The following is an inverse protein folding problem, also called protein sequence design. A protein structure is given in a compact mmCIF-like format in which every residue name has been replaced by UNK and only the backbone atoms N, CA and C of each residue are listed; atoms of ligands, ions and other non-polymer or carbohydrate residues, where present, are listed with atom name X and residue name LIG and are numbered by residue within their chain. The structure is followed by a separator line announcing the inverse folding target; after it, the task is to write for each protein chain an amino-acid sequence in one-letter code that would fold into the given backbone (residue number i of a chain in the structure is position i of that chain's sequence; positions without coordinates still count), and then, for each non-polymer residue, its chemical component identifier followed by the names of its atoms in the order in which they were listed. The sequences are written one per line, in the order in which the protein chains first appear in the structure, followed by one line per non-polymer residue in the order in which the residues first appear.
data_IF_634321169313
#
_entry.id   IF_634321169313
#
_cell.length_a   1.000
_cell.length_b   1.000
_cell.length_c   1.000
_cell.angle_alpha   90.00
_cell.angle_beta   90.00
_cell.angle_gamma   90.00
#
_symmetry.space_group_name_H-M   'P 1'
#
loop_
_entity.id
_entity.type
_entity.pdbx_description
1 polymer ?
#
# COMPACT_ATOMS: atom_id res chain seq x y z
N UNK A 1 -3.21 57.55 3.99
CA UNK A 1 -1.90 57.40 3.06
C UNK A 1 -2.11 56.16 2.71
N UNK A 2 -2.77 55.75 1.26
CA UNK A 2 -1.50 55.76 0.12
C UNK A 2 -0.49 54.60 -0.07
N UNK A 3 -0.07 53.62 0.06
CA UNK A 3 -1.11 52.76 -1.25
C UNK A 3 -0.20 51.28 -1.32
N UNK A 4 -1.09 50.09 -0.78
CA UNK A 4 -1.31 49.08 -1.97
C UNK A 4 0.45 48.13 -2.80
N UNK A 5 0.29 47.11 -2.71
CA UNK A 5 -0.36 46.35 -3.09
C UNK A 5 -0.47 44.97 -2.56
N UNK A 6 -1.75 44.11 -2.56
CA UNK A 6 -2.30 43.28 -3.63
C UNK A 6 -1.70 41.82 -4.70
N UNK A 7 -2.04 40.88 -3.84
CA UNK A 7 -1.67 39.48 -4.72
C UNK A 7 -2.86 38.39 -4.28
N UNK A 8 -3.80 38.63 -4.91
CA UNK A 8 -4.39 37.48 -5.03
C UNK A 8 -4.83 36.40 -3.80
N UNK A 9 -5.72 36.96 -2.56
CA UNK A 9 -6.70 35.68 -2.44
C UNK A 9 -7.21 34.81 -3.33
N UNK A 10 -7.04 33.61 -3.83
CA UNK A 10 -7.86 32.91 -4.96
C UNK A 10 -9.11 33.08 -4.12
N UNK A 11 -10.59 34.06 -4.12
CA UNK A 11 -11.45 33.19 -4.09
C UNK A 11 -11.83 31.61 -4.16
N UNK A 12 -11.62 30.98 -3.12
CA UNK A 12 -12.35 29.54 -2.55
C UNK A 12 -13.33 30.00 -1.56
N UNK A 13 -13.59 30.95 -1.07
CA UNK A 13 -15.54 31.48 -1.10
C UNK A 13 -16.37 30.81 -1.37
N UNK A 14 -16.39 29.32 -1.63
CA UNK A 14 -17.54 28.87 -1.70
C UNK A 14 -18.55 29.51 -1.72
N UNK A 15 -19.10 29.57 -3.13
CA UNK A 15 -20.24 29.62 -3.35
C UNK A 15 -21.13 28.48 -3.28
N UNK A 16 -21.38 28.33 -1.55
CA UNK A 16 -22.48 26.92 -1.61
C UNK A 16 -24.14 27.65 -1.78
N UNK A 17 -24.23 27.77 -3.13
CA UNK A 17 -25.55 28.17 -3.36
C UNK A 17 -25.71 27.92 -4.94
N UNK A 18 -25.42 26.94 -5.49
CA UNK A 18 -26.13 26.03 -6.86
C UNK A 18 -26.35 25.38 -6.07
N UNK A 19 -27.56 24.77 -6.52
CA UNK A 19 -28.99 23.49 -6.15
C UNK A 19 -28.48 23.28 -7.31
N UNK A 20 -27.38 22.77 -7.98
CA UNK A 20 -27.22 21.70 -8.44
C UNK A 20 -27.54 20.33 -8.09
N UNK A 21 -28.29 19.52 -9.15
CA UNK A 21 -28.74 18.10 -8.54
C UNK A 21 -27.50 17.23 -8.27
N UNK A 22 -27.27 17.44 -7.28
CA UNK A 22 -25.94 16.75 -6.85
C UNK A 22 -26.49 15.26 -6.21
N UNK A 23 -26.03 14.23 -7.03
CA UNK A 23 -26.54 13.17 -6.49
C UNK A 23 -25.85 12.75 -5.38
N UNK A 24 -26.35 12.11 -4.49
CA UNK A 24 -25.79 11.25 -3.40
C UNK A 24 -25.09 10.21 -4.06
N UNK A 25 -23.61 10.60 -3.61
CA UNK A 25 -22.94 8.94 -4.06
C UNK A 25 -22.29 8.50 -2.46
N UNK A 26 -22.35 7.26 -2.65
CA UNK A 26 -22.58 6.18 -1.38
C UNK A 26 -20.86 6.57 -1.51
N UNK A 27 -20.29 7.00 0.12
CA UNK A 27 -18.48 6.48 0.27
C UNK A 27 -18.48 4.62 0.14
N UNK A 28 -19.40 3.86 0.88
CA UNK A 28 -19.25 2.74 0.48
C UNK A 28 -19.42 2.23 -0.76
N UNK A 29 -20.05 3.04 -1.89
CA UNK A 29 -20.13 2.13 -3.54
C UNK A 29 -18.87 2.71 -3.78
N UNK A 30 -18.34 3.52 -3.68
CA UNK A 30 -16.55 4.31 -3.70
C UNK A 30 -16.17 3.50 -3.76
N UNK A 31 -15.72 2.93 -2.20
CA UNK A 31 -14.69 2.15 -2.03
C UNK A 31 -14.88 0.72 -2.53
N UNK A 32 -16.00 -0.26 -2.62
CA UNK A 32 -16.28 -1.32 -3.64
C UNK A 32 -15.89 -1.12 -4.96
N UNK A 33 -15.64 -0.72 -5.11
CA UNK A 33 -15.48 -0.18 -6.79
C UNK A 33 -13.44 -0.06 -6.76
N UNK A 34 -13.27 0.16 -5.71
CA UNK A 34 -11.49 0.28 -5.65
C UNK A 34 -10.81 -1.11 -5.36
N UNK A 35 -11.52 -2.00 -4.88
CA UNK A 35 -11.38 -3.14 -4.59
C UNK A 35 -10.84 -3.88 -5.75
N UNK A 36 -9.79 -4.90 -5.86
CA UNK A 36 -9.03 -5.55 -7.13
C UNK A 36 -10.26 -6.66 -8.19
N UNK A 37 -11.05 -7.06 -6.99
CA UNK A 37 -11.77 -8.27 -7.92
C UNK A 37 -12.80 -7.21 -8.38
N UNK A 38 -13.68 -6.11 -7.73
CA UNK A 38 -14.11 -4.79 -8.69
C UNK A 38 -13.84 -4.32 -10.06
N UNK A 39 -12.48 -4.15 -9.55
CA UNK A 39 -11.78 -3.57 -10.69
C UNK A 39 -11.55 -4.82 -11.98
N UNK A 40 -11.70 -6.03 -11.64
CA UNK A 40 -10.68 -6.86 -12.49
C UNK A 40 -11.93 -7.16 -12.94
N UNK A 41 -13.13 -7.50 -12.50
CA UNK A 41 -14.73 -8.10 -12.63
C UNK A 41 -15.54 -7.30 -14.09
N UNK A 42 -15.02 -6.32 -14.65
CA UNK A 42 -15.52 -5.23 -15.54
C UNK A 42 -14.97 -5.68 -16.51
N UNK A 43 -15.62 -6.95 -17.20
CA UNK A 43 -15.68 -7.47 -18.54
C UNK A 43 -14.15 -7.66 -19.11
N UNK A 44 -13.46 -7.37 -17.98
CA UNK A 44 -11.80 -8.23 -18.39
C UNK A 44 -11.10 -6.86 -18.68
N UNK A 45 -11.94 -5.71 -19.22
CA UNK A 45 -11.05 -4.75 -19.50
C UNK A 45 -9.53 -4.00 -19.30
N UNK A 46 -8.99 -4.07 -18.00
CA UNK A 46 -8.41 -4.18 -17.14
C UNK A 46 -7.22 -5.09 -16.67
N UNK A 47 -6.09 -5.14 -17.21
CA UNK A 47 -4.76 -6.20 -17.31
C UNK A 47 -4.20 -5.76 -15.68
N UNK A 48 -4.22 -4.67 -15.67
CA UNK A 48 -3.40 -4.09 -14.29
C UNK A 48 -3.92 -2.68 -13.60
N UNK A 49 -3.69 -2.32 -12.33
CA UNK A 49 -4.08 -1.32 -11.76
C UNK A 49 -3.20 -0.93 -10.43
N UNK A 50 -2.27 0.22 -10.65
CA UNK A 50 -1.74 1.11 -9.50
C UNK A 50 -2.50 2.00 -8.67
N UNK A 51 -2.15 1.75 -7.78
CA UNK A 51 -2.70 2.92 -6.67
C UNK A 51 -0.93 3.92 -6.55
N UNK A 52 -1.29 4.91 -6.11
CA UNK A 52 0.13 5.85 -6.04
C UNK A 52 -0.28 6.95 -4.68
N UNK A 53 0.58 6.67 -3.13
CA UNK A 53 0.35 6.99 -2.40
C UNK A 53 1.30 8.31 -2.30
N UNK A 54 0.88 9.74 -2.30
CA UNK A 54 1.93 10.74 -1.97
C UNK A 54 1.45 11.60 -0.42
N UNK A 55 2.24 11.25 0.63
CA UNK A 55 2.39 11.91 1.63
C UNK A 55 2.88 13.73 2.06
N UNK A 56 2.35 14.50 2.26
CA UNK A 56 2.36 15.95 2.16
C UNK A 56 3.11 16.54 3.63
N UNK A 57 4.24 17.11 3.13
CA UNK A 57 4.86 17.36 4.16
C UNK A 57 4.48 18.60 4.84
N UNK A 58 5.15 19.46 6.25
CA UNK A 58 4.52 20.36 6.68
C UNK A 58 4.18 21.61 5.98
N UNK A 59 4.82 22.03 5.06
CA UNK A 59 4.52 22.96 3.97
C UNK A 59 3.62 22.78 3.10
N UNK A 60 3.01 21.28 2.71
CA UNK A 60 2.06 21.01 1.72
C UNK A 60 2.92 20.84 0.62
N UNK A 61 3.93 20.43 0.44
CA UNK A 61 4.96 19.63 -0.59
C UNK A 61 4.62 18.26 -0.64
N UNK A 62 5.25 17.67 -1.64
CA UNK A 62 5.67 16.09 -1.80
C UNK A 62 6.67 15.50 -0.65
N UNK A 63 6.29 14.78 0.05
CA UNK A 63 7.32 13.96 1.62
C UNK A 63 8.15 13.63 1.02
N UNK A 64 7.01 12.29 0.63
CA UNK A 64 7.14 10.74 0.47
C UNK A 64 5.92 10.10 -0.09
N UNK A 65 6.61 9.36 -1.46
CA UNK A 65 5.39 8.54 -2.07
C UNK A 65 6.11 7.13 -2.30
N UNK A 66 4.87 6.41 -2.43
CA UNK A 66 4.89 4.73 -2.81
C UNK A 66 3.69 4.74 -3.93
N UNK A 67 4.08 3.42 -4.45
CA UNK A 67 2.81 2.94 -5.30
C UNK A 67 2.75 1.59 -5.29
N UNK A 68 1.42 1.12 -5.56
CA UNK A 68 1.27 -0.43 -5.47
C UNK A 68 0.67 -1.23 -6.91
N UNK A 69 0.83 -1.78 -7.36
CA UNK A 69 0.64 -1.90 -8.87
C UNK A 69 -0.08 -3.80 -8.20
N UNK A 70 -1.23 -3.68 -8.90
CA UNK A 70 -1.83 -5.03 -8.96
C UNK A 70 -2.12 -5.39 -10.18
N UNK A 71 -1.95 -6.86 -10.23
CA UNK A 71 -2.15 -7.57 -11.66
C UNK A 71 -3.31 -8.62 -11.37
N UNK A 72 -3.71 -9.48 -11.95
CA UNK A 72 -4.32 -10.93 -11.73
C UNK A 72 -2.99 -11.78 -11.99
N UNK A 73 -2.54 -13.09 -11.55
CA UNK A 73 -1.55 -13.70 -11.44
C UNK A 73 -2.04 -14.63 -12.77
N UNK A 74 -0.47 -15.05 -13.11
CA UNK A 74 -0.69 -16.21 -14.02
C UNK A 74 -1.28 -17.11 -14.07
N UNK A 75 -0.89 -17.90 -12.83
CA UNK A 75 -2.26 -18.94 -11.95
C UNK A 75 -2.94 -18.44 -11.55
N UNK A 76 -4.15 -18.70 -11.24
CA UNK A 76 -5.44 -18.45 -10.55
C UNK A 76 -5.18 -18.94 -9.08
N UNK A 77 -4.22 -19.80 -9.06
CA UNK A 77 -4.27 -20.25 -7.72
C UNK A 77 -3.51 -19.50 -6.81
N UNK A 78 -2.84 -18.41 -7.04
CA UNK A 78 -2.14 -16.97 -6.41
C UNK A 78 -3.16 -15.84 -6.45
N UNK A 79 -4.42 -15.80 -7.37
CA UNK A 79 -5.46 -14.68 -7.30
C UNK A 79 -4.54 -13.47 -7.81
N UNK A 80 -3.41 -12.73 -7.44
CA UNK A 80 -2.74 -11.55 -7.89
C UNK A 80 -1.59 -11.21 -7.31
N UNK A 81 -1.18 -10.57 -8.53
CA UNK A 81 0.83 -10.24 -8.28
C UNK A 81 0.76 -8.59 -8.19
N UNK A 82 1.42 -8.95 -7.32
CA UNK A 82 2.20 -7.28 -6.42
C UNK A 82 3.54 -6.68 -6.70
N UNK A 83 3.25 -5.60 -6.89
CA UNK A 83 4.42 -4.83 -7.17
C UNK A 83 4.36 -3.48 -6.38
N UNK A 84 5.12 -3.11 -5.20
CA UNK A 84 4.88 -1.81 -4.36
C UNK A 84 6.33 -1.68 -4.48
N UNK A 85 6.23 -0.09 -4.69
CA UNK A 85 7.72 0.71 -5.24
C UNK A 85 7.95 2.36 -4.23
N UNK A 86 8.83 2.37 -3.62
CA UNK A 86 8.97 3.74 -3.02
C UNK A 86 10.43 3.64 -3.67
N UNK A 87 11.06 5.05 -3.24
CA UNK A 87 12.00 5.80 -3.97
C UNK A 87 13.45 4.68 -3.58
N UNK A 88 13.34 3.98 -2.46
CA UNK A 88 14.46 2.85 -2.12
C UNK A 88 14.57 1.74 -2.38
N UNK A 89 13.27 0.84 -1.79
CA UNK A 89 12.80 -0.38 -1.87
C UNK A 89 11.91 -0.66 -3.04
N UNK A 90 11.81 -2.12 -3.08
CA UNK A 90 10.49 -2.39 -4.20
C UNK A 90 10.60 -4.36 -3.54
N UNK A 91 8.84 -4.21 -3.68
CA UNK A 91 8.61 -5.91 -3.43
C UNK A 91 7.95 -6.09 -4.61
N UNK A 92 8.03 -7.45 -5.13
CA UNK A 92 7.88 -7.69 -5.48
C UNK A 92 7.00 -9.24 -5.31
N UNK A 93 5.57 -9.62 -5.17
CA UNK A 93 4.83 -10.90 -4.95
C UNK A 93 4.55 -11.32 -6.14
N UNK A 94 4.25 -12.12 -7.07
CA UNK A 94 4.30 -12.86 -8.50
C UNK A 94 4.21 -14.36 -8.26
N UNK A 95 2.78 -14.85 -8.40
CA UNK A 95 3.06 -16.55 -8.51
C UNK A 95 3.44 -17.52 -7.62
N UNK A 96 3.58 -16.81 -6.50
CA UNK A 96 3.46 -17.65 -5.19
C UNK A 96 4.69 -17.39 -4.49
N UNK A 97 5.43 -16.66 -5.23
CA UNK A 97 6.97 -16.52 -4.75
C UNK A 97 6.96 -14.91 -4.13
N UNK A 98 7.76 -14.23 -3.61
CA UNK A 98 8.00 -12.76 -2.93
C UNK A 98 9.67 -12.63 -3.35
N UNK A 99 9.38 -11.24 -3.39
CA UNK A 99 10.71 -10.89 -3.90
C UNK A 99 10.70 -9.02 -3.15
N UNK A 100 11.80 -8.83 -2.94
CA UNK A 100 12.33 -7.76 -2.55
C UNK A 100 13.68 -6.94 -3.09
N UNK A 101 13.77 -5.88 -3.16
CA UNK A 101 14.89 -5.21 -3.96
C UNK A 101 15.05 -3.65 -2.76
N UNK A 102 16.77 -3.72 -2.73
CA UNK A 102 17.05 -2.77 -1.47
C UNK A 102 18.46 -2.91 -2.28
N UNK A 103 19.14 -1.43 -2.70
CA UNK A 103 20.31 -0.99 -2.79
C UNK A 103 20.66 -1.81 -4.04
N UNK A 104 19.95 -1.71 -4.58
CA UNK A 104 20.39 -2.51 -5.92
C UNK A 104 20.95 -4.17 -5.74
N UNK A 105 20.15 -4.55 -5.16
CA UNK A 105 20.27 -5.98 -4.64
C UNK A 105 19.12 -7.17 -4.44
N UNK A 106 18.42 -8.21 -5.19
CA UNK A 106 17.56 -8.80 -5.10
C UNK A 106 17.45 -9.56 -4.04
N UNK A 107 16.19 -9.72 -3.98
CA UNK A 107 16.36 -10.71 -2.19
C UNK A 107 14.99 -12.04 -2.64
N UNK A 108 15.37 -13.38 -2.61
CA UNK A 108 14.15 -13.98 -2.41
C UNK A 108 14.11 -14.38 -1.19
N UNK A 109 12.48 -14.37 -0.76
CA UNK A 109 11.88 -14.20 0.33
C UNK A 109 11.14 -15.35 0.87
N UNK A 110 11.60 -16.32 1.67
CA UNK A 110 10.58 -17.13 2.39
C UNK A 110 10.10 -16.51 3.19
N UNK A 111 8.41 -17.03 3.21
CA UNK A 111 7.32 -16.37 4.67
C UNK A 111 7.01 -17.71 5.33
N UNK A 112 7.87 -17.28 6.20
CA UNK A 112 7.74 -18.58 7.51
C UNK A 112 6.00 -18.46 8.32
N UNK A 113 5.34 -17.74 8.63
CA UNK A 113 4.31 -17.80 9.25
C UNK A 113 2.82 -17.60 8.54
N UNK A 114 3.28 -17.08 7.29
CA UNK A 114 2.02 -16.71 6.34
C UNK A 114 1.99 -17.69 4.91
N UNK A 115 1.25 -17.88 4.26
CA UNK A 115 0.86 -18.29 3.14
C UNK A 115 1.49 -16.86 1.82
N UNK A 116 1.36 -17.26 0.77
CA UNK A 116 1.61 -16.21 -0.03
C UNK A 116 -0.03 -15.41 -0.46
N UNK A 117 -0.98 -15.88 -0.22
CA UNK A 117 -2.53 -15.30 -0.14
C UNK A 117 -2.25 -14.38 1.40
N UNK A 118 -2.17 -14.89 2.41
CA UNK A 118 -2.18 -13.80 3.66
C UNK A 118 -1.40 -12.93 3.22
N UNK A 119 0.28 -13.03 3.06
CA UNK A 119 1.19 -12.43 2.67
C UNK A 119 0.32 -11.06 1.76
N UNK A 120 -0.03 -11.25 0.55
CA UNK A 120 -0.42 -10.62 -0.60
C UNK A 120 -1.91 -9.67 0.19
N UNK A 121 -2.42 -10.05 1.09
CA UNK A 121 -4.00 -9.68 1.20
C UNK A 121 -4.22 -8.32 1.70
N UNK A 122 -3.14 -8.02 2.69
CA UNK A 122 -2.55 -6.66 3.06
C UNK A 122 -2.91 -5.96 1.68
N UNK A 123 -2.31 -6.00 0.70
CA UNK A 123 -2.22 -5.00 -0.64
C UNK A 123 -3.44 -5.08 -1.04
N UNK A 124 -4.52 -6.31 -1.16
CA UNK A 124 -5.64 -6.30 -1.91
C UNK A 124 -6.87 -5.64 -1.35
N UNK A 125 -6.47 -5.07 -0.03
CA UNK A 125 -8.01 -4.26 0.07
C UNK A 125 -7.93 -2.80 -0.26
N UNK A 126 -6.44 -2.35 -0.30
CA UNK A 126 -6.31 -1.22 -0.97
C UNK A 126 -6.97 -0.11 0.13
N UNK A 127 -6.78 -0.61 1.51
CA UNK A 127 -7.37 -0.44 3.08
C UNK A 127 -6.48 1.03 3.11
N UNK A 128 -6.40 2.23 3.51
CA UNK A 128 -6.13 3.24 4.08
C UNK A 128 -6.67 3.27 5.60
N UNK A 129 -5.99 4.03 6.53
CA UNK A 129 -6.71 3.60 8.28
C UNK A 129 -7.82 4.90 8.25
N UNK A 130 -8.13 5.77 6.77
CA UNK A 130 -8.70 6.88 6.75
C UNK A 130 -10.04 6.38 6.53
N UNK A 131 -9.81 5.39 5.48
CA UNK A 131 -11.12 4.67 4.90
C UNK A 131 -12.04 3.76 5.86
N UNK A 132 -11.95 3.29 7.09
CA UNK A 132 -12.52 3.47 8.11
C UNK A 132 -13.25 4.26 8.63
N UNK A 133 -13.13 5.51 8.60
CA UNK A 133 -13.73 6.39 9.30
C UNK A 133 -15.01 6.72 9.00
N UNK A 134 -16.34 7.31 9.51
CA UNK A 134 -17.53 7.75 9.26
C UNK A 134 -17.85 8.89 8.76
N UNK A 135 -17.59 9.05 7.44
CA UNK A 135 -17.87 9.98 6.73
C UNK A 135 -19.53 10.05 6.58
N UNK A 136 -19.44 11.77 6.50
CA UNK A 136 -20.34 12.18 6.28
C UNK A 136 -20.41 13.25 4.82
N UNK A 137 -21.36 13.30 4.04
CA UNK A 137 -21.34 13.88 2.91
C UNK A 137 -21.29 15.28 2.70
N UNK A 138 -20.12 16.43 2.10
CA UNK A 138 -20.86 17.83 2.77
C UNK A 138 -21.07 18.81 1.37
N UNK A 139 -20.64 17.97 0.20
CA UNK A 139 -21.76 18.54 -1.34
C UNK A 139 -20.72 17.27 -2.17
N UNK A 140 -21.63 17.23 -3.76
CA UNK A 140 -21.44 16.91 -4.84
C UNK A 140 -21.40 17.66 -5.92
N UNK A 141 -20.79 17.61 -6.81
CA UNK A 141 -20.71 18.59 -7.85
C UNK A 141 -20.40 17.74 -9.54
N UNK A 142 -21.18 17.83 -10.17
CA UNK A 142 -20.89 17.16 -11.61
C UNK A 142 -20.18 18.81 -12.24
N UNK A 143 -18.90 18.09 -12.97
CA UNK A 143 -18.26 19.38 -14.53
C UNK A 143 -18.83 18.77 -15.76
N UNK A 144 -18.94 19.75 -16.02
CA UNK A 144 -19.06 19.33 -18.06
C UNK A 144 -18.59 17.96 -18.48
N UNK A 145 -17.19 18.24 -18.39
CA UNK A 145 -16.66 16.90 -18.73
C UNK A 145 -17.15 15.39 -18.57
N UNK A 146 -18.06 15.35 -17.12
CA UNK A 146 -18.44 13.92 -16.71
C UNK A 146 -17.67 13.66 -15.36
N UNK A 147 -17.00 14.64 -14.64
CA UNK A 147 -16.12 14.48 -13.62
C UNK A 147 -17.22 14.42 -11.90
N UNK A 148 -17.56 13.57 -11.73
CA UNK A 148 -18.14 13.81 -10.06
C UNK A 148 -17.33 14.26 -8.83
N UNK A 149 -17.36 15.51 -8.24
CA UNK A 149 -16.60 15.65 -7.19
C UNK A 149 -17.43 15.10 -6.16
N UNK A 150 -17.12 14.98 -5.14
CA UNK A 150 -18.00 14.36 -3.94
C UNK A 150 -16.85 15.03 -2.59
N UNK A 151 -17.18 15.56 -1.81
CA UNK A 151 -16.37 15.58 -0.43
C UNK A 151 -17.08 15.05 0.68
N UNK A 152 -16.40 14.76 1.79
CA UNK A 152 -17.19 13.98 2.85
C UNK A 152 -16.22 14.67 3.84
N UNK A 153 -16.62 14.68 4.95
CA UNK A 153 -15.86 14.95 6.25
C UNK A 153 -16.27 13.74 7.38
N UNK A 154 -15.08 13.63 7.99
CA UNK A 154 -15.24 12.77 8.97
C UNK A 154 -14.52 13.03 10.69
N UNK A 155 -14.94 12.64 11.63
CA UNK A 155 -14.30 13.19 12.82
C UNK A 155 -13.09 12.63 12.99
N UNK A 156 -12.63 12.65 13.71
CA UNK A 156 -10.75 11.50 14.16
C UNK A 156 -11.75 11.00 15.10
N UNK A 157 -11.02 9.60 15.06
CA UNK A 157 -11.02 8.63 16.10
C UNK A 157 -9.99 8.57 16.60
N UNK A 158 -10.10 8.35 18.29
CA UNK A 158 -8.99 8.47 19.13
C UNK A 158 -8.09 7.34 18.70
N UNK A 159 -8.20 6.33 18.50
CA UNK A 159 -6.98 5.16 17.44
C UNK A 159 -6.17 5.81 16.66
N UNK A 160 -6.93 6.72 15.36
CA UNK A 160 -6.81 7.06 14.16
C UNK A 160 -5.68 8.86 14.85
N UNK A 161 -6.39 9.25 15.66
CA UNK A 161 -5.33 10.60 16.28
C UNK A 161 -3.97 10.24 17.10
N UNK A 162 -4.54 8.65 17.61
CA UNK A 162 -2.91 8.39 18.35
C UNK A 162 -2.13 7.73 17.65
N UNK A 163 -2.44 7.07 16.54
CA UNK A 163 -1.36 6.42 15.51
C UNK A 163 -0.39 7.55 14.39
N UNK A 164 -1.34 8.46 14.13
CA UNK A 164 -1.25 9.23 13.21
C UNK A 164 -0.73 10.79 13.75
N UNK A 165 -0.10 10.87 15.32
CA UNK A 165 -0.04 12.12 16.51
C UNK A 165 1.50 12.63 15.77
N UNK A 166 2.24 11.91 15.59
CA UNK A 166 3.76 12.59 14.83
C UNK A 166 3.11 13.32 14.07
N UNK A 167 2.16 13.00 13.22
CA UNK A 167 2.00 13.96 11.95
C UNK A 167 1.40 15.74 12.24
N UNK A 168 0.89 14.95 13.41
CA UNK A 168 0.48 16.52 14.08
C UNK A 168 -1.15 16.43 14.82
N UNK A 169 -1.46 15.10 14.79
CA UNK A 169 -3.32 14.73 14.39
C UNK A 169 -3.84 14.57 15.62
N UNK A 170 -4.64 15.51 16.56
CA UNK A 170 -5.05 15.41 17.38
C UNK A 170 -6.49 15.42 17.90
N UNK A 171 -7.25 15.25 18.81
CA UNK A 171 -8.52 14.28 19.25
C UNK A 171 -9.37 15.83 18.79
N UNK A 172 -10.33 15.97 18.22
CA UNK A 172 -11.38 16.96 17.42
C UNK A 172 -11.00 17.59 16.60
N UNK A 173 -9.78 16.63 15.51
CA UNK A 173 -9.66 17.22 14.15
C UNK A 173 -10.29 16.55 13.48
N UNK A 174 -10.66 16.98 12.12
CA UNK A 174 -11.09 16.28 11.83
C UNK A 174 -10.53 15.95 10.05
N UNK A 175 -10.92 15.19 9.24
CA UNK A 175 -10.40 14.80 7.81
C UNK A 175 -11.07 15.19 6.89
N UNK A 176 -11.34 15.88 5.70
CA UNK A 176 -11.60 16.01 4.55
C UNK A 176 -11.23 15.18 3.54
N UNK A 177 -12.27 14.58 2.87
CA UNK A 177 -11.84 13.37 1.96
C UNK A 177 -12.63 13.75 0.57
N UNK A 178 -11.95 14.36 -0.47
CA UNK A 178 -12.62 14.81 -1.97
C UNK A 178 -12.05 13.79 -2.69
N UNK A 179 -13.05 13.21 -3.17
CA UNK A 179 -12.92 12.07 -4.45
C UNK A 179 -13.27 12.48 -5.90
N UNK A 180 -12.23 12.73 -6.38
CA UNK A 180 -12.85 12.34 -8.48
C UNK A 180 -13.14 11.68 -8.80
N UNK A 181 -14.22 11.27 -9.48
CA UNK A 181 -14.75 10.33 -9.97
C UNK A 181 -15.20 10.06 -11.48
N UNK A 182 -14.74 9.68 -12.37
CA UNK A 182 -14.70 9.54 -13.98
C UNK A 182 -15.62 8.06 -14.50
N UNK A 183 -16.82 8.24 -15.42
CA UNK A 183 -17.45 7.49 -15.65
C UNK A 183 -18.19 6.36 -14.56
N UNK A 184 -18.01 5.20 -15.44
CA UNK A 184 -18.93 4.26 -14.52
C UNK A 184 -18.08 3.94 -12.59
N UNK A 185 -17.73 5.30 -12.29
CA UNK A 185 -17.44 5.27 -10.77
C UNK A 185 -16.09 5.15 -10.51
N UNK A 186 -15.80 5.21 -11.28
CA UNK A 186 -14.04 4.68 -11.25
C UNK A 186 -13.52 5.57 -10.89
N UNK A 187 -12.62 5.88 -9.14
CA UNK A 187 -12.02 7.18 -8.55
C UNK A 187 -10.86 6.93 -9.56
N UNK A 188 -10.40 8.12 -9.59
CA UNK A 188 -9.37 8.53 -10.38
C UNK A 188 -8.20 9.18 -9.06
N UNK A 189 -8.50 10.05 -8.41
CA UNK A 189 -8.32 10.72 -6.88
C UNK A 189 -8.67 10.98 -5.90
N UNK A 190 -8.50 10.49 -4.63
CA UNK A 190 -8.90 11.06 -3.07
C UNK A 190 -7.20 11.88 -2.89
N UNK A 191 -8.14 12.96 -2.38
CA UNK A 191 -7.52 13.64 -1.50
C UNK A 191 -7.80 13.98 -0.31
N UNK A 192 -7.11 14.22 0.46
CA UNK A 192 -7.08 14.35 1.92
C UNK A 192 -6.77 15.38 2.57
N UNK A 193 -7.55 16.09 3.44
CA UNK A 193 -7.37 17.35 4.11
C UNK A 193 -7.35 17.13 5.80
N UNK A 194 -6.48 17.60 6.51
CA UNK A 194 -6.72 17.70 7.72
C UNK A 194 -7.04 18.64 8.41
N UNK A 195 -8.36 18.66 8.81
CA UNK A 195 -8.69 20.19 9.36
C UNK A 195 -8.68 20.03 10.93
N UNK A 196 -7.84 21.23 11.31
CA UNK A 196 -7.91 21.36 12.89
C UNK A 196 -9.08 21.91 13.78
N UNK A 197 -9.38 21.63 14.96
CA UNK A 197 -10.28 22.16 15.34
C UNK A 197 -10.58 23.85 15.52
N UNK A 198 -9.50 24.64 15.55
CA UNK A 198 -9.24 25.49 15.09
C UNK A 198 -9.55 26.25 13.33
N UNK A 199 -10.00 25.55 12.74
CA UNK A 199 -10.20 25.69 11.40
C UNK A 199 -9.28 25.98 10.49
N UNK A 200 -7.99 25.59 11.05
CA UNK A 200 -6.70 25.60 10.08
C UNK A 200 -7.14 24.54 9.25
N UNK A 201 -6.73 23.99 7.67
CA UNK A 201 -6.82 23.34 6.85
C UNK A 201 -4.72 23.08 6.20
N UNK A 202 -5.29 21.69 6.29
CA UNK A 202 -3.49 21.37 5.99
C UNK A 202 -3.50 20.17 4.87
N UNK A 203 -3.08 19.86 3.61
CA UNK A 203 -3.37 19.01 2.78
C UNK A 203 -2.09 17.41 3.41
N UNK A 204 -2.19 16.10 3.40
CA UNK A 204 -2.27 15.24 4.12
C UNK A 204 -1.57 14.57 3.31
N UNK A 205 -2.57 13.61 2.32
CA UNK A 205 -2.51 12.69 1.29
C UNK A 205 -3.27 12.50 0.15
N UNK A 206 -2.28 12.09 -0.61
CA UNK A 206 -2.95 12.46 -2.29
C UNK A 206 -3.38 10.30 -2.76
N UNK A 207 -4.08 10.09 -3.00
CA UNK A 207 -4.27 8.69 -3.86
C UNK A 207 -4.29 8.69 -5.26
N UNK A 208 -3.46 8.39 -5.86
CA UNK A 208 -4.05 8.29 -7.74
C UNK A 208 -4.04 7.10 -8.00
N UNK A 209 -5.14 6.90 -8.92
CA UNK A 209 -5.19 5.73 -9.41
C UNK A 209 -5.33 5.61 -10.54
N UNK A 210 -4.48 4.46 -11.07
CA UNK A 210 -4.60 4.17 -12.54
C UNK A 210 -4.56 3.02 -13.32
N UNK A 211 -5.78 3.00 -14.32
CA UNK A 211 -6.11 1.80 -14.81
C UNK A 211 -5.66 0.97 -15.85
N UNK A 212 -5.38 0.48 -16.49
CA UNK A 212 -4.20 0.11 -17.73
C UNK A 212 -5.01 -1.81 -18.24
N UNK A 213 -5.01 -0.96 -19.61
CA UNK A 213 -5.67 -2.63 -20.37
C UNK A 213 -4.63 -3.31 -20.60
N UNK A 214 -3.58 -2.85 -19.91
CA UNK A 214 -2.26 -3.56 -20.64
C UNK A 214 -1.40 -4.35 -19.06
N UNK A 215 -0.79 -5.59 -19.18
CA UNK A 215 -0.40 -5.55 -17.82
C UNK A 215 0.79 -4.39 -17.55
N UNK A 216 1.51 -4.62 -16.40
CA UNK A 216 2.51 -3.47 -16.15
C UNK A 216 4.09 -3.80 -16.52
N UNK A 217 4.07 -5.44 -16.90
CA UNK A 217 5.32 -5.69 -17.49
C UNK A 217 6.56 -5.53 -15.97
N UNK A 218 6.40 -5.06 -15.29
CA UNK A 218 6.81 -5.09 -13.88
C UNK A 218 7.78 -6.29 -13.29
N UNK A 219 6.94 -7.27 -13.86
CA UNK A 219 7.51 -8.88 -13.30
C UNK A 219 8.63 -9.54 -14.31
N UNK A 220 8.85 -9.09 -15.75
CA UNK A 220 9.56 -8.99 -17.01
C UNK A 220 11.24 -9.03 -16.03
N UNK A 221 11.70 -8.53 -15.11
CA UNK A 221 13.24 -8.31 -14.73
C UNK A 221 13.67 -9.26 -13.75
N UNK A 222 12.25 -9.84 -13.35
CA UNK A 222 12.80 -11.11 -12.21
C UNK A 222 13.61 -12.24 -12.77
N UNK A 223 14.55 -12.73 -12.03
CA UNK A 223 14.78 -14.32 -12.42
C UNK A 223 14.07 -15.09 -12.96
N UNK A 224 14.12 -16.36 -14.08
CA UNK A 224 13.96 -17.20 -14.51
C UNK A 224 14.02 -18.01 -13.20
N UNK A 225 12.79 -19.11 -13.28
CA UNK A 225 12.75 -20.12 -12.28
C UNK A 225 13.76 -21.15 -12.41
N UNK A 226 14.67 -20.86 -10.99
CA UNK A 226 16.06 -21.74 -10.42
C UNK A 226 16.40 -21.52 -8.88
N UNK A 227 15.44 -22.79 -8.75
CA UNK A 227 15.81 -23.04 -7.30
C UNK A 227 16.41 -23.38 -6.32
N UNK A 228 16.50 -23.10 -5.19
CA UNK A 228 16.87 -23.97 -3.92
C UNK A 228 16.25 -23.91 -2.81
N UNK A 229 16.43 -25.62 -2.29
CA UNK A 229 15.49 -25.43 -0.63
C UNK A 229 16.44 -24.70 0.05
N UNK A 230 15.31 -23.77 1.03
CA UNK A 230 15.99 -23.54 2.36
C UNK A 230 15.42 -24.63 3.37
N UNK A 231 15.69 -25.10 4.45
CA UNK A 231 15.51 -25.88 5.51
C UNK A 231 15.90 -25.09 6.60
N UNK A 232 15.10 -24.89 7.17
CA UNK A 232 14.87 -23.99 8.39
C UNK A 232 14.61 -25.00 9.88
N UNK A 233 15.49 -24.89 10.41
CA UNK A 233 15.79 -25.96 11.80
C UNK A 233 15.10 -25.27 12.95
N UNK A 234 14.17 -25.01 13.36
CA UNK A 234 13.16 -24.33 14.63
C UNK A 234 13.60 -25.25 15.93
N UNK A 235 14.38 -24.42 16.56
CA UNK A 235 14.17 -24.60 18.35
C UNK A 235 15.63 -25.87 17.91
N UNK A 236 16.55 -25.58 17.13
CA UNK A 236 17.18 -26.60 17.34
C UNK A 236 18.51 -27.13 18.62
N UNK A 237 18.53 -28.36 18.78
CA UNK A 237 19.08 -28.91 20.12
C UNK A 237 17.99 -28.94 21.27
N UNK A 238 16.94 -28.87 20.91
CA UNK A 238 16.00 -28.60 22.09
C UNK A 238 14.87 -30.38 21.83
N UNK A 239 14.27 -30.43 22.60
CA UNK A 239 13.59 -31.69 22.78
C UNK A 239 12.05 -31.34 21.82
N UNK A 240 11.99 -30.23 21.68
CA UNK A 240 10.78 -29.53 20.27
C UNK A 240 11.16 -29.41 19.22
N UNK A 241 12.38 -29.61 18.70
CA UNK A 241 13.21 -29.09 17.78
C UNK A 241 12.19 -29.58 16.26
N UNK A 242 11.82 -28.61 15.57
CA UNK A 242 11.03 -28.89 14.50
C UNK A 242 11.73 -28.38 13.02
N UNK A 243 11.48 -29.03 11.67
CA UNK A 243 11.70 -29.06 10.40
C UNK A 243 11.11 -28.23 9.37
N UNK A 244 11.38 -27.42 8.54
CA UNK A 244 9.95 -26.71 7.53
C UNK A 244 11.08 -26.70 6.43
N UNK A 245 10.81 -26.89 5.51
CA UNK A 245 11.17 -26.67 4.03
C UNK A 245 11.04 -25.47 2.89
N UNK A 246 11.18 -24.90 2.85
CA UNK A 246 10.91 -23.59 1.71
C UNK A 246 12.15 -23.81 0.38
N UNK A 247 10.92 -22.79 -0.52
CA UNK A 247 11.66 -22.79 -1.68
C UNK A 247 12.59 -21.22 -1.75
N UNK A 248 13.36 -21.22 -2.70
CA UNK A 248 14.09 -19.60 -2.65
C UNK A 248 14.94 -19.93 -4.40
N UNK A 249 14.70 -18.67 -4.82
CA UNK A 249 15.10 -18.23 -5.81
C UNK A 249 16.90 -18.25 -5.83
N UNK A 250 17.20 -18.90 -6.80
CA UNK A 250 18.69 -18.68 -7.09
C UNK A 250 19.37 -17.47 -7.08
N UNK A 251 20.39 -16.98 -7.39
CA UNK A 251 21.39 -15.86 -7.97
C UNK A 251 20.79 -14.40 -7.24
N UNK A 252 19.48 -14.98 -5.91
CA UNK A 252 19.35 -13.41 -5.33
C UNK A 252 19.95 -14.10 -4.01
N UNK A 253 19.85 -12.63 -2.88
CA UNK A 253 20.08 -12.94 -1.73
C UNK A 253 19.10 -13.25 -0.84
N UNK A 254 19.15 -14.15 0.26
CA UNK A 254 17.94 -14.59 0.94
C UNK A 254 17.61 -13.52 1.80
N UNK A 255 15.61 -13.29 1.77
CA UNK A 255 15.28 -12.34 2.57
C UNK A 255 14.17 -13.41 3.63
N UNK A 256 13.52 -12.73 5.14
CA UNK A 256 12.85 -13.67 5.72
C UNK A 256 12.03 -12.36 6.19
N UNK A 257 10.39 -13.01 5.73
CA UNK A 257 9.49 -12.52 6.03
C UNK A 257 9.09 -13.57 7.09
N UNK A 258 9.16 -13.06 8.57
CA UNK A 258 8.92 -13.92 9.84
C UNK A 258 7.20 -13.96 10.23
N UNK A 259 6.76 -12.61 10.10
CA UNK A 259 5.53 -12.23 10.23
C UNK A 259 5.37 -11.89 11.57
N UNK A 260 4.55 -12.54 12.26
CA UNK A 260 4.84 -12.49 14.19
C UNK A 260 5.30 -13.69 14.65
N UNK A 261 6.42 -14.07 14.44
CA UNK A 261 7.26 -15.03 14.26
C UNK A 261 8.70 -14.38 15.44
N UNK A 262 8.47 -14.04 16.67
CA UNK A 262 9.33 -13.85 17.46
C UNK A 262 11.03 -14.69 17.60
N UNK A 263 11.96 -14.84 16.24
CA UNK A 263 12.49 -15.99 16.32
C UNK A 263 13.66 -15.28 16.46
N UNK A 264 15.30 -15.87 16.44
CA UNK A 264 16.74 -14.80 15.75
C UNK A 264 17.49 -16.32 15.20
N UNK A 265 17.57 -15.80 14.07
CA UNK A 265 17.80 -17.10 12.71
C UNK A 265 19.93 -16.98 12.56
N UNK A 266 20.22 -17.98 12.28
CA UNK A 266 21.83 -18.56 12.28
C UNK A 266 21.90 -19.29 11.25
N UNK A 267 23.35 -19.05 10.42
CA UNK A 267 23.11 -19.49 9.22
C UNK A 267 24.76 -21.01 9.65
N UNK A 268 24.71 -21.17 11.17
CA UNK A 268 25.73 -22.52 11.33
C UNK A 268 24.77 -23.04 12.67
N UNK A 269 25.32 -24.57 12.53
CA UNK A 269 24.73 -25.16 13.89
C UNK A 269 24.90 -24.49 14.99
N UNK A 270 26.26 -24.14 15.26
CA UNK A 270 26.78 -23.54 16.67
C UNK A 270 25.94 -22.37 17.19
N UNK A 271 25.11 -21.76 16.20
CA UNK A 271 24.03 -20.44 17.08
C UNK A 271 25.30 -19.37 16.86
N UNK A 272 26.15 -19.40 15.99
CA UNK A 272 27.29 -18.28 16.35
C UNK A 272 27.56 -17.46 15.05
N UNK A 273 26.42 -17.16 14.14
CA UNK A 273 26.72 -16.61 13.00
C UNK A 273 25.30 -16.20 12.53
N UNK A 274 24.26 -14.89 13.26
CA UNK A 274 23.72 -14.39 13.04
C UNK A 274 23.03 -14.43 11.59
N UNK A 275 22.00 -15.06 10.96
CA UNK A 275 21.49 -14.42 9.85
C UNK A 275 21.30 -12.55 9.51
N UNK A 276 21.99 -12.45 8.79
CA UNK A 276 21.61 -11.34 8.22
C UNK A 276 21.11 -10.81 6.65
N UNK A 277 19.98 -10.10 6.13
CA UNK A 277 19.60 -9.79 4.92
C UNK A 277 21.18 -9.24 4.46
N UNK A 278 21.33 -9.78 3.20
CA UNK A 278 22.32 -8.97 2.07
C UNK A 278 23.45 -10.10 2.10
N UNK A 279 23.83 -10.61 3.13
CA UNK A 279 24.97 -11.66 3.23
C UNK A 279 25.23 -13.14 2.81
N UNK A 280 23.60 -13.50 2.91
CA UNK A 280 23.47 -15.50 2.26
C UNK A 280 22.98 -14.77 1.15
N UNK A 281 23.86 -15.39 -0.14
CA UNK A 281 23.70 -15.58 -1.22
C UNK A 281 23.26 -17.13 -1.72
N UNK A 282 22.10 -16.94 -2.59
CA UNK A 282 21.71 -18.52 -2.90
C UNK A 282 22.10 -19.16 -4.29
N UNK A 283 23.36 -19.74 -3.90
CA UNK A 283 23.79 -20.41 -5.05
C UNK A 283 23.38 -21.63 -5.07
N UNK A 284 22.58 -22.62 -3.82
CA UNK A 284 22.29 -23.53 -4.00
C UNK A 284 21.81 -23.93 -2.65
N UNK A 285 21.30 -25.42 -2.25
CA UNK A 285 20.30 -25.66 -0.97
C UNK A 285 21.11 -25.29 0.50
N UNK A 286 20.22 -24.33 1.56
CA UNK A 286 20.46 -23.88 2.59
C UNK A 286 19.62 -24.74 3.63
N UNK A 287 20.81 -24.39 5.09
CA UNK A 287 20.16 -24.46 6.13
C UNK A 287 20.52 -23.33 6.91
N UNK A 288 19.41 -23.22 8.02
CA UNK A 288 19.16 -22.03 8.54
C UNK A 288 18.71 -22.69 9.99
N UNK A 289 18.84 -22.21 10.68
CA UNK A 289 18.84 -22.55 12.52
C UNK A 289 17.93 -21.65 13.21
N UNK A 290 16.91 -21.91 13.68
CA UNK A 290 16.05 -20.55 14.46
C UNK A 290 16.12 -20.85 15.96
N UNK A 291 15.76 -19.77 16.68
CA UNK A 291 15.71 -19.98 18.13
C UNK A 291 14.54 -19.05 18.64
N UNK A 292 13.57 -19.17 18.76
CA UNK A 292 12.03 -18.32 19.54
C UNK A 292 13.06 -17.63 20.82
N UNK A 293 12.91 -16.05 20.69
CA UNK A 293 13.04 -15.16 21.70
C UNK A 293 12.00 -15.41 22.97
#
# INVERSE_FOLDING_TARGET
MKKAIALILAAVSLMLASCGKGASVSYREIRNRLEPATVFASDGKYKSYTETLTYYDENGNDGYSYSVCIEPASDNAYGYNIIQKDSEYSVYACDGKVFAENDGKLYSVILISETYYEYIESYLTCSHDFDGLSYHQLYSKKSDDGVITVAYEAKMTIEVAAKYSSMGFEIGDSLLATYEIYGDYITDEISYTLKKANGTEKPLLRREFSYSEKASGGFSSLPEDDTAKVTVIFNYGKDDESKSVFTAQKNCYLGISGGNINASFFIDSELTVPFSPGKVFISGDLTLYAVYN
#
